data_IF_538368802208
#
_entry.id   IF_538368802208
#
_cell.length_a   1.000
_cell.length_b   1.000
_cell.length_c   1.000
_cell.angle_alpha   90.00
_cell.angle_beta   90.00
_cell.angle_gamma   90.00
#
_symmetry.space_group_name_H-M   'P 1'
#
loop_
_entity.id
_entity.type
_entity.pdbx_description
1 polymer ?
#
# COMPACT_ATOMS: atom_id res chain seq x y z
N UNK A 1 56.82 -32.57 14.29
CA UNK A 1 57.50 -31.77 13.31
C UNK A 1 56.82 -30.26 13.64
N UNK A 2 57.68 -29.38 14.25
CA UNK A 2 57.14 -28.18 14.42
C UNK A 2 57.30 -27.51 13.35
N UNK A 3 55.77 -26.79 12.91
CA UNK A 3 55.79 -25.74 11.62
C UNK A 3 55.95 -24.52 12.17
N UNK A 4 57.12 -23.86 11.13
CA UNK A 4 57.80 -22.64 11.63
C UNK A 4 56.46 -20.94 11.17
N UNK A 5 56.27 -20.66 11.85
CA UNK A 5 55.06 -19.54 11.38
C UNK A 5 56.11 -18.66 11.02
N UNK A 6 56.13 -17.97 9.56
CA UNK A 6 57.36 -16.81 9.39
C UNK A 6 56.28 -15.75 9.67
N UNK A 7 56.82 -14.65 10.57
CA UNK A 7 56.83 -13.69 11.00
C UNK A 7 56.62 -12.03 9.96
N UNK A 8 55.54 -11.11 10.34
CA UNK A 8 55.66 -10.01 9.53
C UNK A 8 56.62 -9.04 9.39
N UNK A 9 57.55 -9.18 10.15
CA UNK A 9 59.06 -8.74 10.09
C UNK A 9 59.94 -9.80 9.34
N UNK A 10 59.88 -10.65 9.20
CA UNK A 10 61.02 -11.20 7.93
C UNK A 10 60.41 -11.26 6.78
N UNK A 11 58.65 -10.79 6.14
CA UNK A 11 58.73 -10.33 5.21
C UNK A 11 59.24 -9.01 4.56
N UNK A 12 58.95 -8.04 5.35
CA UNK A 12 59.80 -7.03 5.17
C UNK A 12 61.20 -6.51 4.68
N UNK A 13 61.60 -7.94 5.68
CA UNK A 13 63.59 -8.20 5.11
C UNK A 13 63.66 -7.90 4.09
N UNK A 14 63.06 -9.57 3.08
CA UNK A 14 63.47 -9.58 2.08
C UNK A 14 62.70 -8.29 0.48
N UNK A 15 62.32 -7.34 0.99
CA UNK A 15 62.28 -6.56 0.01
C UNK A 15 62.90 -5.34 -0.21
N UNK A 16 64.35 -5.52 0.09
CA UNK A 16 65.42 -4.43 0.61
C UNK A 16 66.24 -4.61 -0.44
N UNK A 17 66.45 -5.81 -1.11
CA UNK A 17 68.08 -5.41 -2.12
C UNK A 17 67.47 -6.07 -3.76
N UNK A 18 67.42 -4.86 -4.16
CA UNK A 18 67.54 -5.05 -5.52
C UNK A 18 66.91 -3.31 -6.29
N UNK A 19 68.47 -2.58 -5.79
CA UNK A 19 68.25 -1.18 -6.73
C UNK A 19 67.98 -1.15 -7.91
N UNK A 20 67.22 -0.46 -8.53
CA UNK A 20 67.19 -0.17 -10.17
C UNK A 20 66.38 1.10 -10.29
N UNK A 21 66.66 2.17 -10.27
CA UNK A 21 66.38 3.66 -10.72
C UNK A 21 65.73 3.69 -11.45
N UNK A 22 64.43 3.23 -11.94
CA UNK A 22 63.80 3.74 -13.03
C UNK A 22 62.59 4.55 -12.46
N UNK A 23 62.60 5.98 -12.83
CA UNK A 23 61.17 6.63 -12.32
C UNK A 23 60.57 6.87 -13.45
N UNK A 24 59.21 6.20 -12.83
CA UNK A 24 58.10 5.60 -13.80
C UNK A 24 57.38 6.97 -13.43
N UNK A 25 56.76 7.87 -14.24
CA UNK A 25 56.27 8.92 -14.25
C UNK A 25 54.92 8.96 -12.95
N UNK A 26 54.78 9.88 -12.29
CA UNK A 26 53.40 10.04 -11.45
C UNK A 26 52.17 9.96 -12.07
N UNK A 27 52.31 9.97 -13.75
CA UNK A 27 50.92 9.99 -14.38
C UNK A 27 50.41 8.70 -14.86
N UNK A 28 51.50 7.46 -14.80
CA UNK A 28 51.07 6.26 -14.95
C UNK A 28 50.78 5.56 -14.32
N UNK A 29 50.26 5.89 -12.49
CA UNK A 29 49.68 5.50 -11.74
C UNK A 29 47.92 5.40 -12.74
N UNK A 30 47.70 4.93 -13.71
CA UNK A 30 46.05 4.66 -13.90
C UNK A 30 45.77 3.90 -12.56
N UNK A 31 45.16 4.72 -11.69
CA UNK A 31 44.06 4.38 -10.73
C UNK A 31 42.95 3.60 -11.68
N UNK A 32 42.79 2.19 -12.01
CA UNK A 32 41.96 2.06 -12.61
C UNK A 32 40.53 2.12 -11.27
N UNK A 33 39.93 2.84 -11.56
CA UNK A 33 38.68 2.76 -10.35
C UNK A 33 37.88 1.93 -11.58
N UNK A 34 38.14 0.86 -11.13
CA UNK A 34 37.21 -0.69 -11.72
C UNK A 34 35.63 -0.11 -11.33
N UNK A 35 35.45 0.49 -12.77
CA UNK A 35 33.64 1.05 -12.70
C UNK A 35 32.90 -0.48 -11.93
N UNK A 36 32.34 -0.17 -10.88
CA UNK A 36 31.56 -0.74 -9.76
C UNK A 36 30.77 -1.05 -11.20
N UNK A 37 30.43 -2.28 -11.41
CA UNK A 37 29.62 -2.82 -12.22
C UNK A 37 28.07 -2.10 -11.50
N UNK A 38 26.66 -1.34 -12.69
CA UNK A 38 25.97 -0.91 -12.60
C UNK A 38 25.01 -2.30 -11.87
N UNK A 39 24.06 -2.01 -10.46
CA UNK A 39 23.25 -2.90 -9.82
C UNK A 39 21.87 -2.07 -10.21
N UNK A 40 20.53 -2.55 -10.06
CA UNK A 40 19.54 -2.46 -10.07
C UNK A 40 19.39 -3.42 -8.81
N UNK A 41 18.21 -2.75 -7.95
CA UNK A 41 17.82 -3.92 -6.48
C UNK A 41 15.99 -3.45 -6.66
N UNK A 42 15.23 -3.90 -7.42
CA UNK A 42 14.03 -3.72 -6.99
C UNK A 42 13.10 -4.88 -6.57
N UNK A 43 12.65 -4.79 -5.49
CA UNK A 43 11.67 -5.22 -4.73
C UNK A 43 10.32 -5.37 -4.69
N UNK A 44 9.80 -6.44 -5.28
CA UNK A 44 8.48 -6.28 -5.90
C UNK A 44 7.44 -6.76 -4.63
N UNK A 45 6.13 -6.22 -4.50
CA UNK A 45 5.34 -6.77 -3.94
C UNK A 45 3.94 -6.70 -4.52
N UNK A 46 3.54 -7.91 -4.41
CA UNK A 46 2.70 -9.00 -5.00
C UNK A 46 1.42 -7.90 -5.86
N UNK A 47 1.09 -8.14 -6.99
CA UNK A 47 0.08 -7.54 -7.18
C UNK A 47 -1.57 -7.73 -7.16
N UNK A 48 -1.41 -9.25 -6.97
CA UNK A 48 -2.65 -10.22 -7.11
C UNK A 48 -3.54 -10.34 -8.49
N UNK A 49 -2.19 -9.57 -9.33
CA UNK A 49 -2.65 -10.02 -11.24
C UNK A 49 -1.33 -10.19 -11.47
N UNK A 50 -1.73 -11.79 -11.72
CA UNK A 50 -0.24 -12.45 -12.55
C UNK A 50 0.30 -11.47 -13.59
N UNK A 51 -0.57 -11.09 -14.69
CA UNK A 51 0.11 -10.81 -15.88
C UNK A 51 0.63 -9.40 -15.55
N UNK A 52 0.55 -8.17 -14.22
CA UNK A 52 0.70 -7.03 -13.92
C UNK A 52 1.99 -7.33 -13.15
N UNK A 53 2.29 -8.57 -12.12
CA UNK A 53 3.42 -9.07 -11.92
C UNK A 53 4.42 -9.05 -12.62
N UNK A 54 4.07 -10.41 -13.85
CA UNK A 54 5.13 -10.40 -14.91
C UNK A 54 5.50 -9.31 -15.50
N UNK A 55 4.40 -8.42 -16.25
CA UNK A 55 4.67 -7.05 -16.68
C UNK A 55 5.88 -6.37 -16.32
N UNK A 56 5.72 -6.06 -14.84
CA UNK A 56 6.34 -5.26 -14.14
C UNK A 56 7.91 -5.61 -13.98
N UNK A 57 7.72 -6.94 -13.64
CA UNK A 57 9.24 -7.19 -13.90
C UNK A 57 9.97 -7.18 -14.94
N UNK A 58 9.61 -7.35 -16.28
CA UNK A 58 9.51 -7.14 -17.65
C UNK A 58 10.01 -5.80 -17.81
N UNK A 59 9.15 -4.77 -17.36
CA UNK A 59 9.54 -3.55 -17.56
C UNK A 59 11.32 -3.17 -16.68
N UNK A 60 11.16 -3.92 -15.23
CA UNK A 60 12.33 -3.98 -15.08
C UNK A 60 13.58 -3.83 -15.39
N UNK A 61 13.55 -5.37 -16.13
CA UNK A 61 14.64 -5.64 -17.42
C UNK A 61 14.40 -4.68 -18.95
N UNK A 62 13.46 -4.45 -19.23
CA UNK A 62 13.75 -3.73 -20.23
C UNK A 62 14.23 -2.45 -20.02
N UNK A 63 13.62 -1.56 -19.16
CA UNK A 63 14.44 -0.30 -18.10
C UNK A 63 16.31 -1.00 -18.20
N UNK A 64 16.62 -1.89 -17.49
CA UNK A 64 18.01 -2.13 -17.13
C UNK A 64 18.94 -2.35 -18.19
N UNK A 65 18.20 -2.97 -19.35
CA UNK A 65 19.08 -3.22 -20.94
C UNK A 65 19.19 -1.71 -21.19
N UNK A 66 18.25 -0.59 -21.59
CA UNK A 66 17.89 0.36 -21.95
C UNK A 66 19.47 1.71 -21.26
N UNK A 67 19.30 0.84 -19.82
CA UNK A 67 20.41 1.82 -19.07
C UNK A 67 21.56 0.92 -19.08
N UNK A 68 22.12 0.27 -20.10
CA UNK A 68 23.51 -0.55 -19.93
C UNK A 68 23.84 -1.65 -18.74
N UNK A 69 22.89 -2.48 -18.06
CA UNK A 69 22.90 -2.87 -16.75
C UNK A 69 22.57 -4.28 -17.33
N UNK A 70 23.65 -4.61 -16.97
CA UNK A 70 23.30 -6.33 -17.19
C UNK A 70 22.39 -7.08 -16.47
N UNK A 71 21.56 -7.88 -17.52
CA UNK A 71 20.65 -8.64 -17.03
C UNK A 71 21.49 -9.67 -15.17
N UNK A 72 22.44 -9.92 -15.09
CA UNK A 72 23.14 -10.78 -14.26
C UNK A 72 23.18 -9.59 -12.80
N UNK A 73 23.35 -8.36 -13.06
CA UNK A 73 23.71 -7.29 -12.24
C UNK A 73 21.92 -6.61 -12.00
N UNK A 74 20.69 -6.97 -12.49
CA UNK A 74 19.44 -6.80 -12.01
C UNK A 74 18.87 -8.15 -10.83
N UNK A 75 18.80 -7.48 -9.50
CA UNK A 75 18.31 -8.22 -8.73
C UNK A 75 16.91 -7.97 -8.57
N UNK A 76 15.78 -8.95 -8.65
CA UNK A 76 14.48 -8.35 -8.77
C UNK A 76 13.94 -9.47 -7.54
N UNK A 77 13.24 -8.80 -6.91
CA UNK A 77 12.82 -9.76 -5.41
C UNK A 77 12.26 -9.80 -5.10
N UNK A 78 11.16 -10.51 -5.20
CA UNK A 78 9.18 -10.21 -4.56
C UNK A 78 9.71 -10.69 -2.78
N UNK A 79 8.88 -9.79 -2.41
CA UNK A 79 8.45 -9.44 -1.23
C UNK A 79 7.10 -9.98 -0.99
N UNK A 80 6.17 -10.59 0.41
CA UNK A 80 4.84 -10.80 0.36
C UNK A 80 4.55 -9.54 1.38
N UNK A 81 3.37 -9.48 1.21
CA UNK A 81 3.10 -7.59 2.09
C UNK A 81 2.82 -7.49 2.82
N UNK A 82 2.76 -8.93 3.79
CA UNK A 82 3.11 -9.05 5.65
C UNK A 82 4.43 -9.12 5.61
N UNK A 83 5.45 -9.43 4.74
CA UNK A 83 6.68 -8.95 4.87
C UNK A 83 7.59 -7.81 4.28
N UNK A 84 6.96 -6.86 4.10
CA UNK A 84 7.40 -5.99 3.15
C UNK A 84 7.94 -4.48 4.54
N UNK A 85 6.86 -4.75 5.85
CA UNK A 85 7.88 -3.25 6.91
C UNK A 85 8.73 -4.17 7.25
N UNK A 86 8.55 -5.39 8.42
CA UNK A 86 9.87 -5.48 8.91
C UNK A 86 11.29 -6.34 8.10
N UNK A 87 10.98 -6.41 6.79
CA UNK A 87 12.50 -7.05 5.91
C UNK A 87 12.89 -5.02 5.53
N UNK A 88 12.13 -3.93 4.99
CA UNK A 88 12.36 -2.74 4.69
C UNK A 88 13.35 -2.65 5.97
N UNK A 89 12.45 -2.29 7.36
CA UNK A 89 13.27 -1.96 8.53
C UNK A 89 14.66 -2.16 8.27
N UNK A 90 14.43 -4.03 8.51
CA UNK A 90 15.89 -4.12 8.58
C UNK A 90 16.92 -3.91 7.24
N UNK A 91 16.57 -3.99 6.52
CA UNK A 91 17.21 -3.43 5.16
C UNK A 91 17.91 -2.27 4.82
N UNK A 92 16.96 -1.11 6.08
CA UNK A 92 17.19 0.47 6.14
C UNK A 92 18.71 0.63 6.84
N UNK A 93 18.10 -0.27 8.76
CA UNK A 93 19.01 -0.38 9.37
C UNK A 93 20.66 -1.10 8.75
N UNK A 94 20.61 -2.10 7.77
CA UNK A 94 21.16 -2.87 7.62
C UNK A 94 22.27 -1.66 6.35
N UNK A 95 21.51 -0.71 6.20
CA UNK A 95 21.98 0.62 5.06
C UNK A 95 21.61 -0.41 3.31
N UNK A 96 21.36 -1.51 3.26
CA UNK A 96 21.12 -1.82 1.99
C UNK A 96 19.56 -2.33 1.76
N UNK A 97 18.56 -1.21 1.70
CA UNK A 97 17.28 -0.87 1.04
C UNK A 97 17.44 -1.55 -0.23
N UNK A 98 16.29 -1.51 -1.18
CA UNK A 98 16.10 -2.28 -2.67
C UNK A 98 16.51 -0.41 -2.91
N UNK A 99 16.50 -0.38 -4.36
CA UNK A 99 16.83 0.92 -5.23
C UNK A 99 15.14 1.52 -5.13
N UNK A 100 14.54 0.53 -5.68
CA UNK A 100 13.34 0.96 -5.49
C UNK A 100 12.20 -0.14 -5.71
N UNK A 101 10.88 0.45 -4.80
CA UNK A 101 10.66 -0.72 -4.32
C UNK A 101 8.79 0.35 -4.65
N UNK A 102 7.36 -0.49 -4.50
CA UNK A 102 5.97 0.56 -4.21
C UNK A 102 6.28 0.02 -2.77
N UNK A 103 5.42 1.59 -2.17
CA UNK A 103 4.89 2.16 -1.24
C UNK A 103 3.51 2.20 -0.92
N UNK A 104 3.08 2.18 0.17
CA UNK A 104 1.87 2.00 0.75
C UNK A 104 1.58 3.65 1.11
N UNK A 105 0.42 4.35 0.58
CA UNK A 105 -0.34 5.53 1.33
C UNK A 105 1.44 6.32 1.97
N UNK A 106 0.36 6.32 3.40
CA UNK A 106 1.38 7.31 4.22
C UNK A 106 3.11 6.72 4.46
N UNK A 107 3.45 5.54 3.96
CA UNK A 107 4.47 4.53 4.21
C UNK A 107 5.93 5.62 3.48
N UNK A 108 5.56 6.55 2.05
CA UNK A 108 6.03 7.27 1.41
C UNK A 108 6.51 9.05 2.73
N UNK A 109 5.57 9.09 3.35
CA UNK A 109 5.96 10.45 4.39
C UNK A 109 6.77 9.38 5.53
N UNK A 110 6.44 8.58 5.97
CA UNK A 110 7.24 7.91 7.03
C UNK A 110 8.77 7.93 6.89
N UNK A 111 8.92 7.23 5.46
CA UNK A 111 10.38 7.10 5.22
C UNK A 111 11.12 7.92 4.36
N UNK A 112 10.05 9.25 4.15
CA UNK A 112 10.56 10.71 3.98
C UNK A 112 11.25 10.98 4.99
N UNK A 113 10.40 11.10 6.02
CA UNK A 113 10.75 12.24 7.11
C UNK A 113 11.91 11.05 7.91
N UNK A 114 12.11 9.77 8.01
CA UNK A 114 13.17 9.66 8.14
C UNK A 114 14.51 10.13 7.31
N UNK A 115 14.45 10.22 6.22
CA UNK A 115 15.13 10.95 5.10
C UNK A 115 15.73 9.58 4.47
N UNK A 116 15.57 8.78 3.96
CA UNK A 116 15.60 7.68 3.53
C UNK A 116 15.08 8.12 1.71
N UNK A 117 14.49 8.31 1.96
CA UNK A 117 14.08 8.61 0.26
C UNK A 117 14.46 9.65 -0.71
N UNK A 118 14.72 9.27 -1.87
CA UNK A 118 15.33 10.14 -2.68
C UNK A 118 13.85 11.31 -3.23
N UNK A 119 14.85 12.40 -3.90
CA UNK A 119 13.59 13.62 -4.37
C UNK A 119 13.43 13.21 -5.64
N UNK A 120 12.17 13.22 -6.45
CA UNK A 120 11.37 12.82 -7.22
C UNK A 120 10.48 13.78 -7.70
N UNK A 121 10.71 14.90 -7.32
CA UNK A 121 9.67 16.20 -7.46
C UNK A 121 9.52 16.26 -9.13
N UNK A 122 10.76 16.65 -9.42
CA UNK A 122 11.02 16.74 -11.16
C UNK A 122 10.39 15.65 -11.84
N UNK A 123 10.06 14.94 -11.47
CA UNK A 123 9.34 13.41 -12.25
C UNK A 123 7.99 14.10 -11.73
N UNK A 124 7.63 14.17 -10.57
CA UNK A 124 5.94 13.99 -10.47
C UNK A 124 5.36 15.90 -11.30
N UNK A 125 6.48 16.35 -11.06
CA UNK A 125 5.85 18.33 -12.00
C UNK A 125 5.49 17.50 -13.69
N UNK A 126 6.93 16.71 -13.62
CA UNK A 126 6.66 16.31 -15.47
C UNK A 126 4.95 15.02 -15.14
N UNK A 127 4.81 14.58 -14.74
CA UNK A 127 3.39 13.84 -15.05
C UNK A 127 2.14 14.61 -14.35
N UNK A 128 1.99 16.13 -13.78
CA UNK A 128 1.27 17.15 -13.61
C UNK A 128 1.06 17.64 -14.89
N UNK A 129 1.76 18.19 -15.85
CA UNK A 129 1.79 18.59 -17.43
C UNK A 129 1.29 17.73 -18.23
N UNK A 130 1.44 16.14 -18.13
CA UNK A 130 0.55 15.30 -19.26
C UNK A 130 -0.59 15.95 -19.19
N UNK A 131 -1.70 15.90 -20.77
CA UNK A 131 -2.97 16.06 -20.71
C UNK A 131 -3.73 15.25 -19.34
N UNK A 132 -4.25 16.35 -19.15
CA UNK A 132 -5.40 16.47 -17.78
C UNK A 132 -4.77 16.32 -16.41
N UNK A 133 -3.41 16.27 -16.10
CA UNK A 133 -3.10 16.14 -15.11
C UNK A 133 -2.88 15.00 -14.25
N UNK A 134 -3.00 14.66 -13.20
CA UNK A 134 -3.02 13.76 -12.24
C UNK A 134 -4.20 14.35 -11.24
N UNK A 135 -4.67 13.14 -10.42
CA UNK A 135 -5.33 13.38 -9.47
C UNK A 135 -4.86 14.37 -8.02
N UNK A 136 -5.14 15.42 -7.59
CA UNK A 136 -4.66 15.90 -6.62
C UNK A 136 -4.34 14.95 -5.13
N UNK A 137 -5.62 14.10 -5.10
CA UNK A 137 -5.74 12.99 -4.00
C UNK A 137 -4.53 12.16 -4.13
N UNK A 138 -3.70 11.78 -5.08
CA UNK A 138 -2.50 11.06 -5.51
C UNK A 138 -1.57 11.73 -4.98
N UNK A 139 -1.25 13.09 -4.57
CA UNK A 139 -0.12 14.10 -4.89
C UNK A 139 -0.03 14.42 -3.28
N UNK A 140 -1.46 14.35 -2.15
CA UNK A 140 -0.88 14.60 -0.99
C UNK A 140 -0.14 13.16 -0.03
N UNK A 141 -0.29 11.96 -0.68
CA UNK A 141 0.54 10.86 -0.43
C UNK A 141 2.13 10.97 -0.24
N UNK A 142 2.48 11.70 -1.43
CA UNK A 142 3.84 11.59 -2.28
C UNK A 142 5.13 12.59 -1.64
N UNK A 143 3.77 13.93 -1.37
CA UNK A 143 4.88 15.53 -0.73
C UNK A 143 5.01 15.26 0.65
N UNK A 144 6.30 15.28 0.82
CA UNK A 144 7.15 15.36 2.10
C UNK A 144 7.77 17.17 2.11
N UNK A 145 7.29 17.71 3.14
CA UNK A 145 7.45 19.29 3.22
C UNK A 145 7.80 20.09 1.90
N UNK A 146 6.63 20.32 0.61
CA UNK A 146 6.47 20.48 -0.06
C UNK A 146 7.45 19.71 -1.28
N UNK A 147 7.65 18.99 -1.64
CA UNK A 147 8.61 18.01 -2.22
C UNK A 147 8.35 16.68 -2.60
N UNK A 148 8.02 16.07 -3.47
CA UNK A 148 7.56 14.74 -4.05
C UNK A 148 8.83 13.95 -3.66
N UNK A 149 8.67 12.50 -2.62
CA UNK A 149 9.57 12.36 -2.36
C UNK A 149 9.35 10.40 -2.53
N UNK A 150 7.51 10.02 -3.60
CA UNK A 150 7.61 9.20 -4.09
C UNK A 150 7.14 9.47 -5.33
N UNK A 151 6.94 8.68 -6.04
CA UNK A 151 6.12 8.75 -7.60
C UNK A 151 4.62 8.40 -7.62
N UNK A 152 3.84 8.56 -7.70
CA UNK A 152 2.21 8.47 -7.49
C UNK A 152 1.85 7.03 -8.44
N UNK A 153 1.73 5.62 -8.44
CA UNK A 153 1.25 4.91 -9.10
C UNK A 153 0.17 4.94 -9.69
N UNK A 154 -0.74 4.72 -8.24
CA UNK A 154 -2.24 4.06 -8.19
C UNK A 154 -3.28 4.75 -7.46
N UNK A 155 -4.43 5.36 -7.27
CA UNK A 155 -5.27 5.49 -6.48
C UNK A 155 -6.11 4.51 -6.52
N UNK A 156 -6.43 3.26 -5.45
CA UNK A 156 -7.01 2.49 -4.86
C UNK A 156 -8.26 2.91 -4.21
N UNK A 157 -9.82 2.96 -5.03
CA UNK A 157 -11.09 3.06 -3.95
C UNK A 157 -11.42 1.78 -3.36
N UNK A 158 -12.10 2.14 -2.17
CA UNK A 158 -12.34 0.65 -1.18
C UNK A 158 -14.21 0.90 -1.51
N UNK A 159 -14.54 0.35 -2.61
CA UNK A 159 -16.03 -0.26 -2.87
C UNK A 159 -16.35 -1.53 -1.86
N UNK A 160 -18.04 -1.34 -1.93
CA UNK A 160 -18.52 -2.85 -1.00
C UNK A 160 -18.63 -3.74 -2.76
N UNK A 161 -17.98 -4.74 -2.85
CA UNK A 161 -18.61 -5.81 -4.01
C UNK A 161 -19.55 -6.56 -3.30
N UNK A 162 -20.23 -6.67 -3.74
CA UNK A 162 -21.48 -7.12 -3.56
C UNK A 162 -22.13 -8.16 -4.57
N UNK A 163 -23.03 -9.64 -3.81
CA UNK A 163 -23.66 -10.55 -4.83
C UNK A 163 -25.03 -10.34 -5.08
N UNK A 164 -24.63 -9.11 -5.99
CA UNK A 164 -26.07 -9.10 -7.03
C UNK A 164 -27.21 -10.35 -6.83
N UNK A 165 -26.73 -11.57 -7.21
CA UNK A 165 -27.79 -12.59 -7.43
C UNK A 165 -28.31 -12.72 -6.05
N UNK A 166 -27.51 -12.79 -4.67
CA UNK A 166 -27.97 -13.02 -3.56
C UNK A 166 -29.26 -11.51 -3.00
N UNK A 167 -28.83 -10.40 -3.53
CA UNK A 167 -30.09 -9.68 -3.68
C UNK A 167 -31.02 -9.86 -4.07
N UNK A 168 -31.17 -10.22 -5.34
CA UNK A 168 -32.19 -10.85 -6.51
C UNK A 168 -33.13 -11.86 -5.60
N UNK A 169 -32.37 -12.90 -5.21
CA UNK A 169 -33.03 -13.87 -4.68
C UNK A 169 -33.76 -13.61 -3.41
N UNK A 170 -32.99 -12.49 -2.74
CA UNK A 170 -33.76 -12.02 -1.16
C UNK A 170 -35.00 -10.98 -1.55
N UNK A 171 -35.26 -10.75 -3.20
CA UNK A 171 -35.74 -9.41 -3.23
C UNK A 171 -35.49 -8.04 -2.55
N UNK A 172 -34.43 -7.43 -2.54
CA UNK A 172 -34.00 -6.28 -1.92
C UNK A 172 -33.03 -5.86 -2.57
N UNK A 173 -32.87 -4.22 -2.43
CA UNK A 173 -32.00 -3.43 -3.57
C UNK A 173 -30.68 -3.53 -2.38
N UNK A 174 -29.63 -3.37 -3.39
CA UNK A 174 -28.41 -2.83 -2.01
C UNK A 174 -28.71 -1.49 -1.30
N UNK A 175 -28.21 -1.73 0.26
CA UNK A 175 -28.26 -1.32 1.25
C UNK A 175 -27.91 0.45 0.72
N UNK A 176 -28.70 1.23 1.06
CA UNK A 176 -28.09 2.66 1.22
C UNK A 176 -27.79 3.49 2.81
N UNK A 177 -28.11 2.82 3.72
CA UNK A 177 -27.22 2.45 5.18
C UNK A 177 -27.13 1.71 5.65
N UNK A 178 -26.03 2.16 7.10
CA UNK A 178 -25.51 0.35 7.71
C UNK A 178 -26.63 -0.15 8.10
N UNK A 179 -27.70 0.20 9.10
CA UNK A 179 -28.61 0.13 9.33
C UNK A 179 -29.47 -1.11 8.24
N UNK A 180 -29.93 -0.81 7.00
CA UNK A 180 -30.49 -1.57 6.28
C UNK A 180 -29.21 -2.54 5.71
N UNK A 181 -27.97 -2.42 5.76
CA UNK A 181 -27.22 -3.00 5.37
C UNK A 181 -27.15 -4.57 6.32
N UNK A 182 -27.05 -3.80 7.75
CA UNK A 182 -27.90 -4.95 8.70
C UNK A 182 -28.63 -5.67 8.51
N UNK A 183 -29.93 -5.29 8.23
CA UNK A 183 -30.93 -5.70 8.56
C UNK A 183 -31.26 -6.79 6.46
N UNK A 184 -30.85 -6.56 5.80
CA UNK A 184 -30.22 -7.12 4.31
C UNK A 184 -29.27 -8.23 4.60
N UNK A 185 -28.18 -7.97 5.38
CA UNK A 185 -27.26 -9.06 6.25
C UNK A 185 -28.28 -10.53 6.71
N UNK A 186 -29.07 -9.78 7.32
CA UNK A 186 -29.70 -10.87 7.97
C UNK A 186 -30.55 -12.07 7.32
N UNK A 187 -31.17 -11.22 5.95
CA UNK A 187 -31.62 -11.86 5.18
C UNK A 187 -31.17 -12.81 4.15
N UNK A 188 -29.98 -12.33 3.89
CA UNK A 188 -29.07 -13.01 2.76
C UNK A 188 -28.33 -14.09 3.30
N UNK A 189 -27.64 -14.26 4.28
CA UNK A 189 -26.75 -15.02 4.87
C UNK A 189 -27.42 -16.65 4.97
N UNK A 190 -26.76 -17.47 5.20
CA UNK A 190 -27.22 -18.97 5.85
C UNK A 190 -25.59 -19.12 6.48
N UNK A 191 -25.09 -19.12 7.80
CA UNK A 191 -23.95 -19.28 8.13
C UNK A 191 -24.21 -21.29 8.68
N UNK A 192 -23.14 -21.96 8.63
CA UNK A 192 -21.79 -21.07 8.47
C UNK A 192 -21.78 -21.60 6.96
N UNK A 193 -22.29 -21.39 5.96
CA UNK A 193 -21.44 -22.02 4.63
C UNK A 193 -21.95 -20.12 3.70
N UNK A 194 -22.24 -19.39 4.19
CA UNK A 194 -22.27 -18.09 3.66
C UNK A 194 -22.68 -17.04 5.25
N UNK A 195 -21.73 -16.38 4.94
CA UNK A 195 -21.80 -14.97 5.99
C UNK A 195 -22.00 -13.92 5.00
N UNK A 196 -23.04 -12.69 5.83
CA UNK A 196 -23.02 -11.45 4.91
C UNK A 196 -21.99 -10.92 4.59
N UNK A 197 -21.13 -10.66 5.66
CA UNK A 197 -20.38 -9.77 5.35
C UNK A 197 -18.39 -10.11 5.71
N UNK A 198 -18.22 -10.32 4.70
CA UNK A 198 -16.32 -10.96 5.05
C UNK A 198 -15.29 -9.36 4.92
N UNK A 199 -16.25 -8.77 6.54
CA UNK A 199 -14.79 -7.73 7.11
C UNK A 199 -13.76 -8.68 7.72
N UNK A 200 -12.05 -7.71 7.13
CA UNK A 200 -11.05 -8.26 7.91
C UNK A 200 -11.13 -7.87 9.65
N UNK A 201 -10.79 -8.74 10.27
CA UNK A 201 -10.29 -7.72 11.61
C UNK A 201 -9.10 -8.49 12.15
N UNK A 202 -8.87 -9.29 11.59
CA UNK A 202 -7.17 -9.85 12.26
C UNK A 202 -6.41 -8.45 12.35
N UNK A 203 -4.82 -9.01 12.71
CA UNK A 203 -3.74 -8.04 12.89
C UNK A 203 -3.54 -7.35 11.24
N UNK A 204 -4.25 -7.50 11.02
CA UNK A 204 -3.62 -6.37 9.53
C UNK A 204 -3.84 -5.33 8.86
N UNK A 205 -3.29 -5.04 7.61
CA UNK A 205 -3.63 -3.35 7.34
C UNK A 205 -5.16 -3.34 6.66
N UNK A 206 -5.68 -4.03 5.77
CA UNK A 206 -7.39 -4.08 5.64
C UNK A 206 -8.48 -3.59 6.82
N UNK A 207 -8.03 -4.67 7.86
CA UNK A 207 -8.42 -3.85 9.50
C UNK A 207 -8.30 -2.67 9.23
N UNK A 208 -7.77 -2.18 9.62
CA UNK A 208 -7.19 -0.73 9.94
C UNK A 208 -8.17 0.06 8.47
N UNK A 209 -8.08 0.07 7.25
CA UNK A 209 -9.29 0.01 6.61
C UNK A 209 -10.68 0.34 6.34
N UNK A 210 -10.48 -1.25 6.57
CA UNK A 210 -12.37 -1.64 7.12
C UNK A 210 -13.02 -0.92 8.14
N UNK A 211 -12.26 -0.84 9.31
CA UNK A 211 -12.61 -0.34 10.64
C UNK A 211 -12.56 1.42 10.16
N UNK A 212 -11.64 1.84 9.71
CA UNK A 212 -11.65 3.03 9.53
C UNK A 212 -13.10 4.15 8.40
N UNK A 213 -13.62 3.56 7.35
CA UNK A 213 -14.27 3.22 6.65
C UNK A 213 -15.98 3.65 6.87
N UNK A 214 -16.15 2.78 8.42
CA UNK A 214 -17.38 2.45 9.12
C UNK A 214 -17.22 3.44 10.12
N UNK A 215 -16.43 4.05 11.02
CA UNK A 215 -16.18 5.16 11.85
C UNK A 215 -16.53 5.88 11.54
N UNK A 216 -15.90 6.70 10.17
CA UNK A 216 -15.99 8.20 9.69
C UNK A 216 -17.80 7.98 9.07
N UNK A 217 -18.21 7.13 8.68
CA UNK A 217 -19.76 6.87 8.88
C UNK A 217 -20.53 7.41 9.69
N UNK A 218 -19.83 7.33 10.91
CA UNK A 218 -20.29 7.72 12.06
C UNK A 218 -19.99 8.89 12.88
N UNK A 219 -19.11 9.96 12.09
CA UNK A 219 -18.51 10.92 12.48
C UNK A 219 -17.00 11.19 13.20
N UNK A 220 -16.49 9.48 13.31
CA UNK A 220 -15.47 9.04 13.64
C UNK A 220 -13.97 9.69 13.11
N UNK A 221 -13.14 10.33 13.39
CA UNK A 221 -11.79 10.47 12.87
C UNK A 221 -10.77 9.95 13.82
N UNK A 222 -9.68 9.77 12.85
CA UNK A 222 -8.30 9.89 14.10
C UNK A 222 -7.49 10.59 13.98
N UNK A 223 -7.43 11.45 13.22
CA UNK A 223 -6.68 13.03 13.68
C UNK A 223 -8.07 14.30 13.10
N UNK A 224 -8.17 15.17 13.77
CA UNK A 224 -8.61 16.88 12.76
C UNK A 224 -7.10 17.09 12.01
N UNK A 225 -7.96 17.96 10.73
CA UNK A 225 -6.76 18.34 9.96
C UNK A 225 -6.09 19.43 9.81
N UNK A 226 -5.61 19.68 10.90
CA UNK A 226 -4.90 20.22 11.68
C UNK A 226 -3.66 19.34 11.67
N UNK A 227 -3.39 18.06 11.47
CA UNK A 227 -2.40 17.17 11.69
C UNK A 227 -1.86 17.01 12.94
N UNK A 228 -2.52 17.53 13.69
CA UNK A 228 -1.45 17.45 15.11
C UNK A 228 -3.01 17.03 16.16
N UNK A 229 -4.32 17.50 16.24
CA UNK A 229 -4.99 17.05 17.63
C UNK A 229 -5.48 15.40 17.13
N UNK A 230 -5.05 14.72 17.93
CA UNK A 230 -5.78 13.42 17.78
C UNK A 230 -7.51 12.94 18.54
N UNK A 231 -7.95 12.36 17.67
CA UNK A 231 -9.28 13.05 17.94
C UNK A 231 -10.01 11.36 18.07
N UNK A 232 -9.39 10.22 18.25
CA UNK A 232 -9.40 8.82 18.23
C UNK A 232 -10.78 8.76 19.45
N UNK A 233 -10.34 8.98 20.24
CA UNK A 233 -11.70 8.72 21.67
C UNK A 233 -12.83 9.54 21.17
N UNK A 234 -13.52 9.66 20.57
CA UNK A 234 -14.32 10.42 20.24
C UNK A 234 -15.72 9.55 20.15
N UNK A 235 -17.29 10.66 20.75
CA UNK A 235 -18.61 9.54 20.66
C UNK A 235 -18.48 9.21 18.73
N UNK A 236 -18.39 9.40 18.02
CA UNK A 236 -18.33 8.96 16.91
C UNK A 236 -17.51 7.82 16.63
N UNK A 237 -16.25 7.53 16.70
CA UNK A 237 -14.90 6.96 16.96
C UNK A 237 -16.23 5.56 18.07
N UNK A 238 -16.84 6.09 19.24
CA UNK A 238 -17.65 4.80 19.91
C UNK A 238 -18.82 4.16 19.15
N UNK A 239 -19.55 5.16 18.87
CA UNK A 239 -20.73 4.32 17.78
C UNK A 239 -20.14 3.30 17.25
N UNK A 240 -19.62 3.72 16.05
CA UNK A 240 -18.81 2.93 14.85
C UNK A 240 -18.23 2.20 15.66
N UNK A 241 -17.65 1.52 16.56
CA UNK A 241 -16.85 0.95 17.06
C UNK A 241 -17.97 -0.58 17.72
N UNK A 242 -18.84 0.30 18.27
CA UNK A 242 -19.99 -0.45 18.71
C UNK A 242 -21.12 -1.19 17.45
N UNK A 243 -21.14 -0.31 16.53
CA UNK A 243 -21.64 -0.67 15.11
C UNK A 243 -21.26 -2.44 14.88
N UNK A 244 -19.42 -2.31 14.82
CA UNK A 244 -18.92 -2.96 14.33
C UNK A 244 -18.96 -4.31 15.16
N UNK A 245 -18.66 -4.04 16.58
CA UNK A 245 -18.89 -5.11 17.40
C UNK A 245 -20.56 -6.33 17.54
N UNK A 246 -21.60 -5.14 17.14
CA UNK A 246 -23.03 -5.65 17.11
C UNK A 246 -23.24 -6.35 16.08
N UNK A 247 -22.10 -5.98 14.72
CA UNK A 247 -22.32 -6.89 13.32
C UNK A 247 -21.26 -8.54 13.63
N UNK A 248 -20.66 -8.45 14.44
CA UNK A 248 -19.95 -10.01 14.71
C UNK A 248 -20.06 -10.55 16.14
N UNK A 249 -20.86 -10.11 16.97
CA UNK A 249 -21.11 -10.59 18.05
C UNK A 249 -22.52 -11.00 18.49
N UNK A 250 -23.57 -9.85 17.78
CA UNK A 250 -24.58 -9.91 17.90
C UNK A 250 -25.36 -10.61 17.30
N UNK A 251 -25.25 -9.81 15.77
CA UNK A 251 -26.02 -10.14 14.36
C UNK A 251 -24.98 -11.45 13.90
N UNK A 252 -24.17 -11.31 13.63
CA UNK A 252 -23.20 -12.71 13.91
C UNK A 252 -22.96 -12.69 11.83
N UNK A 253 -23.06 -11.52 11.54
CA UNK A 253 -22.97 -11.53 9.89
C UNK A 253 -21.20 -11.37 9.20
N UNK A 254 -20.95 -11.33 10.41
CA UNK A 254 -19.45 -11.51 10.12
C UNK A 254 -18.76 -13.17 10.53
N UNK A 255 -18.35 -13.66 9.56
CA UNK A 255 -17.55 -14.70 9.98
C UNK A 255 -17.07 -14.80 11.24
N UNK A 256 -16.82 -15.58 12.07
CA UNK A 256 -16.09 -15.37 13.32
C UNK A 256 -14.14 -15.83 12.88
N UNK A 257 -13.67 -16.42 12.32
CA UNK A 257 -12.53 -16.60 11.54
C UNK A 257 -12.27 -15.35 11.05
N UNK A 258 -12.98 -14.16 10.89
CA UNK A 258 -12.27 -12.83 10.22
C UNK A 258 -11.20 -12.30 10.71
N UNK A 259 -11.34 -12.65 12.66
CA UNK A 259 -10.15 -11.90 13.49
C UNK A 259 -8.72 -12.57 13.07
N UNK A 260 -8.90 -13.26 12.62
CA UNK A 260 -7.55 -14.10 12.22
C UNK A 260 -7.04 -13.78 10.82
N UNK A 261 -7.99 -13.38 10.01
CA UNK A 261 -7.57 -12.74 8.39
C UNK A 261 -6.44 -12.08 8.65
N UNK A 262 -5.55 -12.15 7.64
CA UNK A 262 -4.76 -11.21 6.70
C UNK A 262 -5.35 -10.32 5.75
N UNK A 263 -4.19 -9.54 5.07
CA UNK A 263 -4.75 -8.51 3.80
C UNK A 263 -5.57 -9.44 2.78
N UNK A 264 -5.57 -11.03 2.47
CA UNK A 264 -6.17 -11.82 1.62
C UNK A 264 -7.51 -13.05 2.23
N UNK A 265 -7.56 -13.02 3.51
CA UNK A 265 -8.59 -13.24 3.85
C UNK A 265 -9.90 -13.18 3.33
N UNK A 266 -10.67 -11.42 3.00
CA UNK A 266 -11.77 -10.71 2.69
C UNK A 266 -12.23 -11.71 0.69
N UNK A 267 -10.67 -11.29 0.39
CA UNK A 267 -10.43 -11.71 -0.64
C UNK A 267 -11.08 -13.22 -0.73
N UNK A 268 -10.40 -13.92 -0.32
CA UNK A 268 -10.57 -15.60 -0.52
C UNK A 268 -11.63 -15.89 0.25
N UNK A 269 -12.90 -14.88 1.23
CA UNK A 269 -13.88 -15.28 1.09
C UNK A 269 -14.93 -15.11 0.16
N UNK A 270 -14.88 -13.93 -0.55
CA UNK A 270 -16.06 -13.57 -1.67
C UNK A 270 -15.44 -14.38 -2.95
N UNK A 271 -14.34 -14.38 -2.83
CA UNK A 271 -14.03 -15.84 -4.32
C UNK A 271 -14.56 -17.13 -4.25
N UNK A 272 -14.64 -17.53 -2.81
CA UNK A 272 -15.34 -18.72 -2.29
C UNK A 272 -16.65 -18.63 -2.04
N UNK A 273 -17.59 -17.60 -2.59
CA UNK A 273 -18.83 -17.26 -1.96
C UNK A 273 -19.23 -17.80 -0.53
N UNK A 274 -18.17 -17.64 0.14
CA UNK A 274 -18.58 -17.26 1.56
C UNK A 274 -18.62 -16.34 2.25
N UNK A 275 -18.78 -15.36 1.57
CA UNK A 275 -19.05 -13.96 2.03
C UNK A 275 -19.84 -13.08 0.43
N UNK A 276 -21.01 -12.60 1.40
CA UNK A 276 -21.94 -11.56 0.01
C UNK A 276 -21.70 -10.44 -0.66
N UNK A 277 -21.31 -9.94 0.78
CA UNK A 277 -20.63 -8.19 0.94
C UNK A 277 -19.37 -8.28 1.12
N UNK A 278 -18.23 -7.77 0.88
CA UNK A 278 -17.07 -7.14 1.28
C UNK A 278 -16.56 -5.87 0.83
N UNK A 279 -15.80 -5.47 1.62
CA UNK A 279 -15.34 -3.97 1.97
C UNK A 279 -13.85 -4.29 1.29
N UNK A 280 -13.42 -3.64 0.20
CA UNK A 280 -12.11 -4.03 -0.49
C UNK A 280 -11.69 -3.41 -1.37
N UNK A 281 -10.11 -2.72 -1.92
CA UNK A 281 -10.21 -2.29 -3.29
C UNK A 281 -10.37 -3.54 -4.45
N UNK A 282 -10.08 -2.51 -5.74
CA UNK A 282 -10.81 -3.40 -6.87
C UNK A 282 -10.15 -5.16 -7.14
N UNK A 283 -9.08 -5.53 -5.89
CA UNK A 283 -8.46 -6.70 -6.58
C UNK A 283 -9.34 -8.10 -6.34
N UNK A 284 -10.54 -7.69 -5.94
CA UNK A 284 -11.46 -9.07 -5.84
C UNK A 284 -12.12 -9.28 -7.21
N UNK A 285 -12.15 -7.95 -7.78
CA UNK A 285 -13.05 -7.89 -9.10
C UNK A 285 -12.10 -8.15 -10.24
N UNK A 286 -10.73 -7.66 -10.00
CA UNK A 286 -9.68 -8.09 -10.84
C UNK A 286 -9.47 -9.49 -11.14
N UNK A 287 -9.54 -9.99 -10.16
CA UNK A 287 -9.29 -11.65 -9.80
C UNK A 287 -10.35 -12.19 -10.93
N UNK A 288 -11.35 -11.73 -10.61
CA UNK A 288 -12.63 -12.64 -10.94
C UNK A 288 -12.64 -11.93 -12.82
N UNK A 289 -12.24 -11.16 -12.78
CA UNK A 289 -12.25 -11.18 -14.35
C UNK A 289 -11.46 -12.36 -15.23
N UNK A 290 -10.31 -12.51 -14.91
CA UNK A 290 -9.67 -13.57 -15.41
C UNK A 290 -9.74 -14.82 -14.51
N UNK A 291 -10.59 -14.67 -13.91
CA UNK A 291 -10.53 -16.81 -12.91
C UNK A 291 -12.21 -16.91 -12.72
N UNK A 292 -12.80 -16.11 -12.32
CA UNK A 292 -14.26 -16.38 -12.47
C UNK A 292 -15.47 -15.49 -13.10
N UNK A 293 -15.10 -15.57 -14.28
CA UNK A 293 -16.33 -15.03 -15.08
C UNK A 293 -17.84 -15.24 -14.42
N UNK A 294 -18.25 -16.61 -13.96
CA UNK A 294 -19.81 -16.06 -13.74
C UNK A 294 -19.99 -15.57 -12.02
N UNK A 295 -18.95 -15.90 -11.23
CA UNK A 295 -19.01 -14.88 -10.12
C UNK A 295 -19.06 -13.51 -10.52
N UNK A 296 -18.21 -13.50 -11.58
CA UNK A 296 -18.04 -11.37 -11.98
C UNK A 296 -19.09 -10.88 -12.40
N UNK A 297 -20.01 -11.83 -13.23
CA UNK A 297 -21.20 -11.35 -13.75
C UNK A 297 -22.42 -10.71 -13.11
N UNK A 298 -22.09 -11.20 -11.83
CA UNK A 298 -22.97 -11.12 -10.20
C UNK A 298 -22.39 -10.61 -9.30
N UNK A 299 -21.33 -9.97 -9.47
CA UNK A 299 -20.20 -8.93 -8.29
C UNK A 299 -20.66 -7.60 -8.96
N UNK A 300 -21.50 -6.91 -7.99
CA UNK A 300 -21.87 -5.38 -8.26
C UNK A 300 -20.46 -4.58 -7.43
N UNK A 301 -20.41 -3.47 -7.65
CA UNK A 301 -19.58 -2.46 -7.03
C UNK A 301 -20.82 -1.44 -6.59
N UNK A 302 -20.24 -0.64 -5.19
CA UNK A 302 -20.82 0.31 -4.34
C UNK A 302 -20.51 1.16 -3.64
N UNK A 303 -21.09 2.02 -3.37
CA UNK A 303 -20.42 3.48 -2.66
C UNK A 303 -20.40 2.08 -0.80
N UNK A 304 -19.53 2.79 0.10
CA UNK A 304 -20.07 2.35 1.72
C UNK A 304 -21.04 2.80 1.51
N UNK A 305 -22.09 1.98 2.48
CA UNK A 305 -23.24 2.77 3.48
C UNK A 305 -23.20 3.60 4.06
N UNK A 306 -24.32 4.57 4.08
CA UNK A 306 -24.65 5.66 4.48
C UNK A 306 -24.53 5.33 6.31
N UNK A 307 -23.84 6.18 7.09
CA UNK A 307 -24.01 6.38 8.68
C UNK A 307 -24.59 7.58 8.77
N UNK A 308 -25.00 7.81 10.07
CA UNK A 308 -25.78 9.03 10.47
C UNK A 308 -24.90 10.17 9.74
N UNK A 309 -23.92 10.23 9.37
CA UNK A 309 -23.15 11.53 9.08
C UNK A 309 -22.67 11.35 7.75
N UNK A 310 -23.34 10.48 6.97
CA UNK A 310 -23.36 10.10 5.84
C UNK A 310 -22.00 8.96 4.90
N UNK A 311 -21.86 9.02 3.90
CA UNK A 311 -20.87 8.17 3.28
C UNK A 311 -19.66 9.00 3.29
N UNK A 312 -18.52 8.05 3.38
CA UNK A 312 -17.32 8.65 3.35
C UNK A 312 -16.51 7.21 2.97
N UNK A 313 -15.96 7.74 1.97
CA UNK A 313 -15.26 6.65 1.19
C UNK A 313 -13.65 6.63 0.87
N UNK A 314 -12.91 5.40 1.36
CA UNK A 314 -11.57 5.53 1.17
C UNK A 314 -10.92 5.16 0.04
N UNK A 315 -9.80 5.78 -0.23
CA UNK A 315 -8.63 6.01 -1.31
C UNK A 315 -7.91 5.32 -0.56
N UNK A 316 -6.44 4.28 -1.08
CA UNK A 316 -5.31 4.47 -0.88
C UNK A 316 -4.75 4.94 -1.91
N UNK A 317 -3.56 5.57 -1.79
CA UNK A 317 -2.46 6.29 -2.84
C UNK A 317 -1.55 5.35 -2.98
N UNK A 318 -1.11 4.29 -3.54
CA UNK A 318 0.38 3.50 -3.76
C UNK A 318 1.15 4.67 -5.00
N UNK A 319 2.63 4.42 -4.39
CA UNK A 319 3.77 5.16 -4.89
C UNK A 319 4.66 4.59 -5.17
N UNK A 320 5.89 4.61 -6.19
CA UNK A 320 6.94 4.21 -5.80
C UNK A 320 7.81 5.01 -5.07
N UNK A 321 8.87 4.69 -4.50
CA UNK A 321 9.82 5.20 -3.65
C UNK A 321 11.21 4.66 -4.16
N UNK A 322 12.11 5.15 -4.63
CA UNK A 322 13.72 5.38 -4.90
C UNK A 322 14.36 5.74 -3.22
N UNK A 323 14.99 4.57 -2.81
CA UNK A 323 15.65 4.78 -1.38
C UNK A 323 17.43 5.61 -2.06
N UNK A 324 17.89 6.45 -0.58
CA UNK A 324 19.23 7.28 -1.02
C UNK A 324 20.01 6.16 -1.10
N UNK A 325 20.12 5.16 -0.21
CA UNK A 325 21.72 4.43 -0.07
C UNK A 325 21.70 3.47 -1.44
N UNK A 326 22.17 4.00 -2.11
CA UNK A 326 21.83 3.49 -3.23
C UNK A 326 23.05 3.79 -4.15
N UNK A 327 24.18 3.01 -4.53
CA UNK A 327 25.41 3.64 -5.37
C UNK A 327 25.08 4.14 -6.28
N UNK A 328 23.79 3.98 -7.15
CA UNK A 328 23.76 4.57 -8.43
C UNK A 328 21.97 5.03 -8.30
N UNK A 329 22.09 6.08 -7.65
CA UNK A 329 20.44 7.01 -7.45
C UNK A 329 19.91 7.40 -8.69
N UNK A 330 20.91 7.44 -9.84
CA UNK A 330 20.57 8.05 -11.22
C UNK A 330 19.56 6.95 -12.07
N UNK A 331 19.96 5.70 -11.42
CA UNK A 331 19.48 4.27 -12.33
C UNK A 331 17.83 4.27 -11.04
N UNK A 332 18.07 4.55 -10.28
CA UNK A 332 16.88 4.64 -9.89
C UNK A 332 15.74 5.78 -10.05
N UNK A 333 15.83 6.57 -10.07
CA UNK A 333 15.32 7.93 -10.93
C UNK A 333 15.05 7.81 -11.97
N UNK A 334 15.59 6.99 -13.02
CA UNK A 334 15.63 6.91 -14.43
C UNK A 334 14.45 5.56 -14.59
N UNK A 335 14.65 4.92 -13.47
CA UNK A 335 13.57 3.25 -13.26
C UNK A 335 12.52 4.32 -13.19
N UNK A 336 12.21 4.66 -12.13
CA UNK A 336 11.21 5.84 -11.77
C UNK A 336 10.60 6.13 -13.00
N UNK A 337 11.20 7.08 -13.90
CA UNK A 337 10.66 7.97 -14.64
C UNK A 337 10.15 6.85 -15.94
N UNK A 338 10.84 6.18 -16.42
CA UNK A 338 10.16 5.24 -17.04
C UNK A 338 9.01 4.22 -16.88
N UNK A 339 9.06 4.04 -16.03
CA UNK A 339 7.82 3.40 -15.48
C UNK A 339 6.06 4.06 -15.72
N UNK A 340 6.61 5.80 -15.27
CA UNK A 340 5.36 6.73 -15.84
C UNK A 340 5.86 7.56 -17.18
N UNK A 341 6.23 7.11 -17.85
CA UNK A 341 6.25 7.17 -19.29
C UNK A 341 4.87 6.96 -19.48
N UNK A 342 4.13 7.62 -20.92
CA UNK A 342 2.91 7.18 -21.34
C UNK A 342 2.39 5.68 -21.24
N UNK A 343 3.19 5.32 -22.26
CA UNK A 343 3.56 3.84 -22.95
C UNK A 343 3.34 2.67 -22.13
N UNK A 344 4.38 2.73 -21.06
CA UNK A 344 4.75 1.83 -19.95
C UNK A 344 3.78 2.09 -18.92
N UNK A 345 3.53 3.17 -18.46
CA UNK A 345 2.37 3.57 -17.06
C UNK A 345 1.11 2.65 -17.62
N UNK A 346 0.55 2.77 -18.98
CA UNK A 346 -1.12 2.36 -19.53
C UNK A 346 -0.83 0.62 -19.89
N UNK A 347 0.45 0.19 -19.99
CA UNK A 347 0.58 -1.21 -19.95
C UNK A 347 0.30 -1.61 -18.56
N UNK A 348 0.92 -1.15 -17.88
CA UNK A 348 1.18 -1.96 -16.46
C UNK A 348 -0.77 -1.59 -15.71
N UNK A 349 -1.06 -0.34 -16.19
CA UNK A 349 -2.69 -0.53 -14.92
C UNK A 349 -3.67 -1.18 -16.18
N UNK A 350 -3.22 -1.41 -17.83
CA UNK A 350 -4.29 -1.81 -18.40
C UNK A 350 -3.86 -3.78 -17.71
N UNK A 351 -2.47 -3.81 -17.88
CA UNK A 351 -2.58 -5.52 -17.09
C UNK A 351 -3.16 -6.25 -15.71
N UNK A 352 -3.57 -4.57 -14.93
CA UNK A 352 -3.89 -4.80 -13.37
C UNK A 352 -5.76 -5.65 -13.51
N UNK A 353 -5.78 -5.42 -14.87
CA UNK A 353 -7.75 -5.33 -14.65
C UNK A 353 -8.54 -4.71 -14.21
N UNK A 354 -7.94 -3.55 -14.15
CA UNK A 354 -9.48 -2.46 -13.32
C UNK A 354 -8.28 -2.65 -11.65
N UNK A 355 -7.85 -3.45 -11.30
CA UNK A 355 -7.10 -3.48 -9.83
C UNK A 355 -6.60 -1.85 -9.13
N UNK A 356 -5.94 -1.21 -10.47
CA UNK A 356 -5.47 -0.24 -10.35
C UNK A 356 -6.02 0.94 -10.92
N UNK A 357 -6.68 2.29 -10.32
CA UNK A 357 -7.31 3.10 -10.61
C UNK A 357 -5.82 4.21 -11.15
N UNK A 358 -6.00 4.67 -12.18
CA UNK A 358 -4.61 5.22 -12.94
C UNK A 358 -4.65 6.54 -11.41
N UNK A 359 -3.71 7.13 -11.74
CA UNK A 359 -3.35 8.38 -11.49
C UNK A 359 -3.64 9.71 -12.64
N UNK A 360 -3.38 9.18 -13.80
CA UNK A 360 -3.39 10.13 -14.96
C UNK A 360 -5.20 10.31 -15.08
N UNK A 361 -5.52 11.47 -15.12
CA UNK A 361 -7.35 11.45 -15.44
C UNK A 361 -7.22 10.91 -16.73
N UNK A 362 -6.11 11.48 -17.79
CA UNK A 362 -6.62 11.00 -19.54
C UNK A 362 -6.77 9.83 -19.52
N UNK A 363 -6.67 8.73 -19.06
CA UNK A 363 -6.89 6.98 -18.56
C UNK A 363 -8.15 6.61 -18.81
N UNK A 364 -9.04 7.37 -17.76
CA UNK A 364 -10.65 7.42 -18.16
C UNK A 364 -11.30 7.62 -19.17
N UNK A 365 -10.64 7.98 -20.07
CA UNK A 365 -11.56 7.92 -21.58
C UNK A 365 -11.15 6.90 -22.54
N UNK A 366 -10.07 6.14 -21.93
CA UNK A 366 -9.60 5.00 -22.88
C UNK A 366 -11.22 3.96 -23.02
N UNK A 367 -11.06 3.42 -24.11
CA UNK A 367 -12.53 2.21 -24.34
C UNK A 367 -12.14 0.87 -22.98
N UNK A 368 -10.85 0.94 -22.28
CA UNK A 368 -10.91 0.05 -20.95
C UNK A 368 -11.64 0.90 -20.25
N UNK A 369 -11.81 2.03 -19.81
CA UNK A 369 -12.45 2.39 -18.74
C UNK A 369 -13.89 2.78 -18.50
N UNK A 370 -14.06 2.95 -20.05
CA UNK A 370 -15.19 3.48 -20.75
C UNK A 370 -16.36 2.24 -20.59
N UNK A 371 -16.08 1.07 -20.87
CA UNK A 371 -17.00 0.26 -21.46
C UNK A 371 -17.57 -0.64 -20.12
N UNK A 372 -17.43 -0.42 -18.87
CA UNK A 372 -17.81 -0.97 -17.89
C UNK A 372 -18.49 0.13 -16.76
N UNK A 373 -19.58 -0.07 -16.89
CA UNK A 373 -20.22 1.25 -16.31
C UNK A 373 -20.43 1.10 -14.93
N UNK A 374 -19.52 0.23 -13.71
CA UNK A 374 -19.51 0.36 -12.52
C UNK A 374 -17.76 0.56 -12.66
N UNK A 375 -17.46 1.02 -12.92
CA UNK A 375 -16.25 1.74 -13.22
C UNK A 375 -16.19 3.06 -13.34
N UNK A 376 -17.55 3.62 -13.26
CA UNK A 376 -18.03 5.29 -13.37
C UNK A 376 -17.50 5.08 -11.65
N UNK A 377 -18.12 4.52 -10.25
CA UNK A 377 -17.75 4.96 -9.09
C UNK A 377 -16.54 4.63 -8.65
N UNK A 378 -15.37 4.17 -9.23
CA UNK A 378 -14.17 4.51 -8.87
C UNK A 378 -13.37 6.07 -9.22
N UNK A 379 -14.35 6.21 -10.08
CA UNK A 379 -13.78 7.51 -10.55
C UNK A 379 -14.40 8.48 -9.66
N UNK A 380 -15.31 8.70 -8.99
CA UNK A 380 -15.79 9.07 -8.18
C UNK A 380 -15.54 8.89 -7.17
N UNK A 381 -15.06 7.89 -6.35
CA UNK A 381 -14.36 7.69 -5.69
C UNK A 381 -13.09 8.19 -5.57
N UNK A 382 -12.12 8.52 -6.53
CA UNK A 382 -10.71 8.66 -6.91
C UNK A 382 -10.21 9.98 -6.57
N UNK A 383 -11.81 10.64 -6.96
CA UNK A 383 -11.98 12.20 -6.82
C UNK A 383 -12.31 12.23 -5.53
N UNK A 384 -13.33 11.93 -4.46
CA UNK A 384 -13.68 12.61 -3.49
C UNK A 384 -13.41 12.00 -2.28
N UNK A 385 -12.56 10.80 -2.52
CA UNK A 385 -12.45 9.58 -1.36
C UNK A 385 -11.11 10.45 -0.51
N UNK A 386 -10.73 9.74 0.64
CA UNK A 386 -9.86 9.97 1.54
C UNK A 386 -9.30 9.29 2.08
N UNK A 387 -8.15 9.77 2.72
CA UNK A 387 -6.65 8.84 3.20
C UNK A 387 -7.55 8.10 4.27
N UNK A 388 -6.52 7.27 4.78
CA UNK A 388 -6.63 6.21 6.02
C UNK A 388 -6.76 7.36 7.04
N UNK A 389 -5.92 8.47 7.19
CA UNK A 389 -5.71 9.51 8.06
C UNK A 389 -6.14 10.52 8.56
N UNK A 390 -8.01 10.21 7.40
CA UNK A 390 -8.94 11.69 7.65
C UNK A 390 -9.22 11.48 8.91
N UNK A 391 -9.41 12.79 9.65
CA UNK A 391 -9.72 14.38 8.37
C UNK A 391 -8.70 14.91 7.99
N UNK A 392 -7.42 14.63 8.80
CA UNK A 392 -6.08 15.23 8.79
C UNK A 392 -5.48 14.60 6.98
N UNK A 393 -4.28 14.72 6.60
CA UNK A 393 -3.75 14.20 5.37
C UNK A 393 -2.33 13.42 5.90
N UNK A 394 -1.93 12.25 4.91
CA UNK A 394 -1.03 11.40 5.03
C UNK A 394 0.56 11.64 6.13
N UNK A 395 0.55 11.36 6.61
CA UNK A 395 2.26 11.96 7.94
C UNK A 395 2.82 10.74 7.93
N UNK A 396 3.99 11.11 8.39
CA UNK A 396 4.87 9.79 8.95
C UNK A 396 4.33 9.50 10.24
N UNK A 397 3.66 10.30 10.90
CA UNK A 397 3.11 9.87 12.31
C UNK A 397 1.98 8.72 11.56
N UNK A 398 0.83 9.22 10.72
CA UNK A 398 -0.06 8.35 10.47
C UNK A 398 0.71 7.17 9.98
N UNK A 399 1.99 7.13 8.69
CA UNK A 399 2.23 5.78 8.76
C UNK A 399 2.58 4.84 9.83
N UNK A 400 3.48 5.45 10.83
CA UNK A 400 3.80 4.73 12.06
C UNK A 400 2.34 4.07 12.41
N UNK A 401 1.24 4.55 12.69
CA UNK A 401 -0.09 3.66 13.29
C UNK A 401 -0.46 3.00 12.46
N UNK A 402 -0.41 2.93 11.18
CA UNK A 402 -0.86 1.89 10.28
C UNK A 402 0.37 0.84 10.45
N UNK A 403 2.11 0.74 10.23
CA UNK A 403 2.81 -0.10 10.30
C UNK A 403 2.46 -0.92 11.94
N UNK A 404 2.28 0.10 12.83
CA UNK A 404 2.47 -0.41 14.40
C UNK A 404 0.75 -1.32 14.76
N UNK A 405 0.07 -1.34 13.88
CA UNK A 405 -1.60 -1.87 13.58
C UNK A 405 -2.38 -1.51 15.01
N UNK A 406 -2.30 0.14 14.98
CA UNK A 406 -2.64 0.35 16.44
C UNK A 406 -4.29 0.12 16.44
N UNK A 407 -4.90 0.57 15.12
CA UNK A 407 -6.10 0.19 14.84
C UNK A 407 -6.66 -1.50 14.81
N UNK A 408 -6.16 -1.99 14.31
CA UNK A 408 -6.13 -3.23 14.38
C UNK A 408 -6.35 -3.95 15.92
N UNK A 409 -5.42 -3.71 17.05
CA UNK A 409 -5.05 -3.91 18.17
C UNK A 409 -6.34 -3.23 19.30
N UNK A 410 -7.04 -2.08 18.71
CA UNK A 410 -7.76 -1.46 19.36
C UNK A 410 -9.36 -2.69 18.99
N UNK A 411 -9.34 -2.85 18.09
CA UNK A 411 -10.49 -3.59 17.52
C UNK A 411 -10.39 -5.02 18.24
N UNK A 412 -9.62 -5.73 18.31
CA UNK A 412 -8.93 -7.09 19.22
C UNK A 412 -9.22 -7.53 19.92
N UNK A 413 -8.92 -5.90 21.30
CA UNK A 413 -9.62 -5.77 22.30
C UNK A 413 -10.91 -5.95 22.55
N UNK A 414 -12.03 -5.14 21.32
CA UNK A 414 -13.14 -5.16 21.90
C UNK A 414 -13.79 -6.51 21.31
N UNK A 415 -13.26 -7.45 20.19
CA UNK A 415 -13.94 -8.51 19.78
C UNK A 415 -13.58 -9.73 20.38
N UNK A 416 -12.40 -9.97 20.67
CA UNK A 416 -11.42 -11.22 21.28
C UNK A 416 -11.64 -11.27 22.88
N UNK A 417 -10.65 -9.69 23.14
CA UNK A 417 -10.38 -9.69 24.64
C UNK A 417 -11.77 -8.91 25.40
N UNK A 418 -13.31 -8.95 24.72
CA UNK A 418 -14.13 -8.38 25.57
C UNK A 418 -14.08 -7.19 25.99
N UNK A 419 -12.87 -6.24 26.09
CA UNK A 419 -13.12 -5.38 26.47
C UNK A 419 -14.60 -4.35 25.61
N UNK A 420 -14.52 -3.14 26.91
CA UNK A 420 -15.56 -1.95 26.33
C UNK A 420 -14.98 -1.48 25.63
N UNK A 421 -15.75 -0.87 24.78
CA UNK A 421 -15.29 -0.19 23.06
C UNK A 421 -14.66 1.14 23.32
N UNK A 422 -15.37 1.74 24.69
CA UNK A 422 -14.82 3.26 25.04
C UNK A 422 -13.32 2.82 25.98
N UNK A 423 -13.50 2.15 26.47
CA UNK A 423 -11.84 1.27 27.06
C UNK A 423 -10.67 0.96 25.98
N UNK A 424 -11.16 0.59 25.19
CA UNK A 424 -10.06 0.16 23.96
C UNK A 424 -9.90 1.25 22.54
N UNK A 425 -10.89 2.36 22.79
CA UNK A 425 -10.75 3.92 22.06
C UNK A 425 -9.20 4.54 22.87
N UNK A 426 -10.09 4.21 24.13
CA UNK A 426 -9.30 5.56 25.14
C UNK A 426 -7.40 4.76 25.15
N UNK A 427 -7.44 3.23 24.84
CA UNK A 427 -5.72 2.64 24.65
C UNK A 427 -5.48 3.36 23.18
N UNK A 428 -6.30 3.10 22.46
CA UNK A 428 -5.74 3.59 21.09
C UNK A 428 -5.23 4.90 20.78
N UNK A 429 -6.25 5.82 20.95
CA UNK A 429 -5.82 6.97 21.63
C UNK A 429 -4.98 7.43 22.29
N UNK A 430 -4.34 7.42 23.20
CA UNK A 430 -2.94 7.48 23.68
C UNK A 430 -2.39 6.89 23.41
N UNK A 431 -2.21 5.45 22.76
CA UNK A 431 -1.19 5.28 21.51
C UNK A 431 -0.53 6.39 20.38
N UNK A 432 -1.78 6.71 19.76
CA UNK A 432 -2.37 7.63 18.98
C UNK A 432 -1.32 9.38 18.93
N UNK A 433 -1.56 9.30 20.18
CA UNK A 433 -1.24 10.73 20.85
C UNK A 433 0.24 10.72 21.06
N UNK A 434 0.98 9.27 21.96
CA UNK A 434 2.02 9.17 21.46
C UNK A 434 2.91 9.68 20.17
N UNK A 435 3.11 8.33 19.54
CA UNK A 435 3.15 8.86 18.10
C UNK A 435 3.04 10.05 17.59
N UNK A 436 2.19 10.54 17.34
CA UNK A 436 1.88 12.06 16.90
C UNK A 436 3.08 13.14 17.51
N UNK A 437 3.02 12.77 18.95
CA UNK A 437 4.09 13.82 19.66
C UNK A 437 5.24 13.61 19.20
N UNK A 438 5.57 12.05 19.60
CA UNK A 438 6.87 11.90 18.70
C UNK A 438 7.62 12.31 17.51
N UNK A 439 6.84 11.92 16.66
CA UNK A 439 6.92 12.21 15.37
C UNK A 439 7.02 13.97 14.87
N UNK A 440 6.39 14.86 16.04
CA UNK A 440 6.48 16.10 15.86
C UNK A 440 7.48 17.01 16.27
N UNK A 441 8.43 15.92 17.18
CA UNK A 441 10.07 16.46 17.48
C UNK A 441 11.27 16.04 16.95
N UNK A 442 10.82 15.49 15.84
CA UNK A 442 12.22 14.94 14.94
C UNK A 442 12.03 16.00 13.46
#
# INVERSE_FOLDING_TARGET
MAERRVTRRQILKAAGAAGVAGTAPWWLVRTSHAQRAKKIVFWHVPNFTPLADELQKQQVYEFAKQAGVKESEVEYATVANEQVQPKLAAAIEAGNPPDVMRLYESNVQFYAAGGHLLDVHDIVEKMRREPKGIFESAMASVVYKGRAMGVPLAVNPWPVHARLDLLEQARVEYPKTWDEFIETSKKIQSPPRLYAFGMCLGLAEDTTDNVMNLLWCYGGKMVEADDKTVVMNSPGNLAGAKVIEAMFKTHKIIPPGSISWDNSGNNKAYQSRQAAFVMNPSSIYAYLNGNDQDLQKVTGLFPVPAGPKGTVNQIDTWAYGAFKKNPYPELARGLLDYFMQPANYDRIIQSTGGRWVPVYKRLFESPFWTSKPEFKHFIKMAETGVPVSYAGSPTAAAGEVLNTHVIPKMIQRVLVENWEAARALEECHKKIVEIYTRTAKG
#
